data_IF_728212198177
#
_entry.id   IF_728212198177
#
_cell.length_a   1.000
_cell.length_b   1.000
_cell.length_c   1.000
_cell.angle_alpha   90.00
_cell.angle_beta   90.00
_cell.angle_gamma   90.00
#
_symmetry.space_group_name_H-M   'P 1'
#
loop_
_entity.id
_entity.type
_entity.pdbx_description
1 polymer ?
#
# COMPACT_ATOMS: atom_id res chain seq x y z
N UNK A 1 -4.23 -24.14 -65.84
CA UNK A 1 -4.58 -23.84 -64.57
C UNK A 1 -4.08 -22.44 -63.39
N UNK A 2 -4.97 -21.72 -63.37
CA UNK A 2 -4.43 -20.64 -62.31
C UNK A 2 -5.63 -20.59 -61.41
N UNK A 3 -5.20 -20.80 -60.44
CA UNK A 3 -5.99 -20.53 -59.00
C UNK A 3 -5.48 -19.27 -58.56
N UNK A 4 -7.01 -18.14 -58.52
CA UNK A 4 -6.99 -16.44 -57.96
C UNK A 4 -7.01 -17.21 -56.79
N UNK A 5 -6.67 -16.50 -55.58
CA UNK A 5 -6.67 -16.39 -54.25
C UNK A 5 -7.22 -15.04 -53.78
N UNK A 6 -8.36 -14.43 -54.15
CA UNK A 6 -9.19 -13.64 -53.34
C UNK A 6 -9.15 -13.71 -51.74
N UNK A 7 -8.01 -13.69 -50.76
CA UNK A 7 -8.73 -13.39 -49.54
C UNK A 7 -8.95 -11.96 -49.29
N UNK A 8 -10.28 -12.20 -48.85
CA UNK A 8 -10.78 -11.39 -48.41
C UNK A 8 -10.77 -11.06 -46.27
N UNK A 9 -9.71 -9.97 -46.38
CA UNK A 9 -9.41 -9.16 -45.32
C UNK A 9 -10.74 -8.63 -44.59
N UNK A 10 -11.42 -9.28 -43.40
CA UNK A 10 -12.61 -8.71 -42.92
C UNK A 10 -11.56 -7.96 -41.67
N UNK A 11 -11.58 -7.07 -41.94
CA UNK A 11 -10.86 -6.05 -40.82
C UNK A 11 -12.00 -5.94 -39.23
N UNK A 12 -11.16 -7.12 -38.21
CA UNK A 12 -11.80 -6.73 -37.22
C UNK A 12 -11.55 -5.45 -36.54
N UNK A 13 -12.51 -4.34 -36.89
CA UNK A 13 -12.43 -3.26 -35.82
C UNK A 13 -12.35 -3.17 -34.71
N UNK A 14 -11.23 -3.52 -33.37
CA UNK A 14 -11.60 -3.45 -32.49
C UNK A 14 -11.80 -2.46 -31.60
N UNK A 15 -13.52 -2.43 -31.22
CA UNK A 15 -13.57 -1.48 -30.30
C UNK A 15 -12.68 -1.40 -29.26
N UNK A 16 -11.85 -0.34 -28.86
CA UNK A 16 -11.53 -0.28 -27.69
C UNK A 16 -12.34 0.49 -26.24
N UNK A 17 -13.49 -0.46 -25.87
CA UNK A 17 -14.41 -0.02 -24.56
C UNK A 17 -13.44 0.81 -23.59
N UNK A 18 -13.43 1.75 -23.69
CA UNK A 18 -13.18 2.94 -22.44
C UNK A 18 -13.19 2.61 -21.23
N UNK A 19 -12.31 2.02 -20.73
CA UNK A 19 -12.21 1.53 -19.51
C UNK A 19 -13.02 2.85 -18.25
N UNK A 20 -14.35 2.67 -17.76
CA UNK A 20 -14.61 3.71 -16.83
C UNK A 20 -13.38 4.27 -15.57
N UNK A 21 -13.12 5.25 -15.80
CA UNK A 21 -11.88 5.90 -15.20
C UNK A 21 -12.56 5.45 -13.53
N UNK A 22 -11.37 4.95 -12.57
CA UNK A 22 -11.87 3.82 -11.60
C UNK A 22 -12.09 5.74 -10.44
N UNK A 23 -13.29 5.74 -9.81
CA UNK A 23 -13.44 6.41 -9.06
C UNK A 23 -12.35 6.58 -7.89
N UNK A 24 -12.00 7.72 -7.56
CA UNK A 24 -11.76 7.61 -5.89
C UNK A 24 -12.65 7.86 -5.30
N UNK A 25 -12.67 6.85 -3.63
CA UNK A 25 -13.45 6.77 -2.73
C UNK A 25 -13.65 7.86 -2.25
N UNK A 26 -14.36 8.36 -1.62
CA UNK A 26 -14.81 9.06 -0.65
C UNK A 26 -14.40 8.89 0.76
N UNK A 27 -13.80 10.05 1.69
CA UNK A 27 -13.12 9.45 2.67
C UNK A 27 -14.45 8.73 3.83
N UNK A 28 -15.75 8.88 3.87
CA UNK A 28 -16.78 8.44 4.09
C UNK A 28 -16.95 6.91 3.89
N UNK A 29 -16.30 6.66 2.61
CA UNK A 29 -16.46 5.32 1.82
C UNK A 29 -15.50 4.35 2.44
N UNK A 30 -14.19 4.86 3.06
CA UNK A 30 -13.17 4.54 3.06
C UNK A 30 -13.24 4.16 4.70
N UNK A 31 -13.61 4.85 4.99
CA UNK A 31 -13.95 5.37 6.96
C UNK A 31 -15.12 4.03 7.15
N UNK A 32 -16.22 3.53 6.79
CA UNK A 32 -16.97 2.89 6.58
C UNK A 32 -16.13 1.37 6.26
N UNK A 33 -15.70 1.39 5.11
CA UNK A 33 -14.78 -0.07 5.03
C UNK A 33 -13.70 -0.62 5.92
N UNK A 34 -13.05 0.45 6.67
CA UNK A 34 -11.89 0.18 7.49
C UNK A 34 -12.51 -0.05 8.78
N UNK A 35 -13.95 0.70 8.95
CA UNK A 35 -14.36 0.43 10.55
C UNK A 35 -14.91 -1.26 10.44
N UNK A 36 -15.58 -1.35 8.98
CA UNK A 36 -16.51 -2.60 8.76
C UNK A 36 -15.00 -3.72 9.12
N UNK A 37 -14.04 -3.64 8.50
CA UNK A 37 -13.11 -4.61 8.58
C UNK A 37 -12.95 -4.95 9.53
N UNK A 38 -12.30 -3.53 10.57
CA UNK A 38 -12.01 -4.11 12.06
C UNK A 38 -13.31 -4.86 12.42
N UNK A 39 -14.00 -4.28 12.39
CA UNK A 39 -15.98 -5.37 13.30
C UNK A 39 -15.18 -6.32 12.92
N UNK A 40 -14.85 -6.97 12.00
CA UNK A 40 -15.34 -8.12 11.07
C UNK A 40 -14.03 -9.01 11.22
N UNK A 41 -12.87 -8.29 11.06
CA UNK A 41 -11.41 -9.39 11.36
C UNK A 41 -11.00 -9.29 12.19
N UNK A 42 -11.10 -8.03 13.51
CA UNK A 42 -10.38 -8.01 14.68
C UNK A 42 -10.04 -9.62 15.69
N UNK A 43 -9.27 -9.70 16.01
CA UNK A 43 -9.12 -11.12 16.39
C UNK A 43 -9.88 -11.38 17.73
N UNK A 44 -10.33 -10.61 18.48
CA UNK A 44 -10.93 -10.57 19.74
C UNK A 44 -12.16 -10.36 19.48
N UNK A 45 -13.22 -11.04 19.24
CA UNK A 45 -14.24 -10.27 19.17
C UNK A 45 -15.16 -9.65 20.47
N UNK A 46 -14.54 -9.17 21.45
CA UNK A 46 -14.91 -8.69 22.73
C UNK A 46 -14.33 -7.42 22.20
N UNK A 47 -13.08 -6.78 21.49
CA UNK A 47 -12.68 -5.65 20.62
C UNK A 47 -11.53 -5.41 22.39
N UNK A 48 -10.95 -6.03 23.47
CA UNK A 48 -10.81 -6.03 24.70
C UNK A 48 -10.84 -5.03 25.21
N UNK A 49 -12.38 -4.99 25.08
CA UNK A 49 -13.85 -4.67 26.29
C UNK A 49 -14.02 -2.88 25.85
N UNK A 50 -13.97 -2.88 24.36
CA UNK A 50 -14.07 -1.51 23.71
C UNK A 50 -15.38 -1.74 22.97
N UNK A 51 -16.12 -0.96 23.30
CA UNK A 51 -17.13 -1.09 22.29
C UNK A 51 -17.17 -0.09 20.96
N UNK A 52 -16.72 -1.16 20.30
CA UNK A 52 -16.47 -0.96 18.50
C UNK A 52 -17.25 0.00 17.81
N UNK A 53 -18.88 -0.62 18.66
CA UNK A 53 -19.56 0.52 17.76
C UNK A 53 -20.09 1.63 18.05
N UNK A 54 -20.02 1.88 19.64
CA UNK A 54 -19.70 3.27 20.23
C UNK A 54 -18.79 4.17 19.22
N UNK A 55 -17.82 3.57 19.25
CA UNK A 55 -16.78 3.98 18.58
C UNK A 55 -16.54 4.71 17.07
N UNK A 56 -17.30 3.91 16.30
CA UNK A 56 -17.77 4.12 15.08
C UNK A 56 -18.97 5.16 15.08
N UNK A 57 -19.91 5.11 15.91
CA UNK A 57 -20.79 6.29 16.14
C UNK A 57 -20.45 7.56 16.36
N UNK A 58 -18.97 7.85 17.11
CA UNK A 58 -18.85 8.71 17.58
C UNK A 58 -17.52 9.45 16.50
N UNK A 59 -16.96 8.88 15.81
CA UNK A 59 -16.05 9.10 14.49
C UNK A 59 -16.95 9.40 13.04
N UNK A 60 -17.83 8.65 12.63
CA UNK A 60 -18.22 8.89 11.90
C UNK A 60 -19.12 10.58 11.07
N UNK A 61 -19.79 11.20 12.26
CA UNK A 61 -19.72 12.84 11.59
C UNK A 61 -18.34 13.22 11.57
N UNK A 62 -17.52 13.39 12.53
CA UNK A 62 -16.22 13.49 12.29
C UNK A 62 -15.39 13.67 10.80
N UNK A 63 -15.87 12.46 10.49
CA UNK A 63 -15.05 12.26 9.13
C UNK A 63 -15.75 12.52 8.00
N UNK A 64 -17.24 13.62 7.96
CA UNK A 64 -17.63 14.01 7.29
C UNK A 64 -17.27 15.44 6.83
N UNK A 65 -16.06 16.19 7.79
CA UNK A 65 -15.92 17.19 7.77
C UNK A 65 -14.52 17.84 7.41
N UNK A 66 -13.59 16.36 7.00
CA UNK A 66 -12.54 16.08 6.56
C UNK A 66 -12.67 16.63 5.44
N UNK A 67 -11.32 17.33 4.75
CA UNK A 67 -10.79 17.72 3.62
C UNK A 67 -9.19 17.22 2.93
N UNK A 68 -8.79 17.06 3.81
CA UNK A 68 -7.38 16.22 3.24
C UNK A 68 -7.04 15.13 3.80
N UNK A 69 -6.44 14.78 3.35
CA UNK A 69 -5.43 13.06 3.33
C UNK A 69 -4.81 13.08 4.51
N UNK A 70 -4.20 14.16 5.26
CA UNK A 70 -3.75 13.79 6.29
C UNK A 70 -4.80 14.26 7.45
N UNK A 71 -5.46 14.87 7.02
CA UNK A 71 -6.52 15.07 8.50
C UNK A 71 -7.23 13.68 8.77
N UNK A 72 -7.62 13.49 7.04
CA UNK A 72 -8.22 11.63 7.43
C UNK A 72 -7.23 10.85 8.21
N UNK A 73 -6.18 10.48 7.81
CA UNK A 73 -5.21 9.53 8.58
C UNK A 73 -4.95 9.91 9.99
N UNK A 74 -4.70 10.67 10.51
CA UNK A 74 -4.73 11.49 11.82
C UNK A 74 -6.22 10.99 12.41
N UNK A 75 -6.85 11.02 12.05
CA UNK A 75 -8.32 10.83 12.39
C UNK A 75 -8.38 8.90 12.78
N UNK A 76 -8.48 8.80 11.48
CA UNK A 76 -8.43 6.92 11.43
C UNK A 76 -7.37 6.28 12.46
N UNK A 77 -6.02 6.95 12.83
CA UNK A 77 -5.33 6.82 13.48
C UNK A 77 -5.47 7.28 15.27
N UNK A 78 -6.22 8.46 15.27
CA UNK A 78 -6.91 7.99 16.20
C UNK A 78 -8.03 7.16 16.61
N UNK A 79 -8.79 6.67 15.76
CA UNK A 79 -9.90 5.66 15.93
C UNK A 79 -9.41 4.58 16.58
N UNK A 80 -8.34 4.03 15.70
CA UNK A 80 -8.21 2.30 15.67
C UNK A 80 -6.91 2.33 17.10
N UNK A 81 -6.13 3.72 17.51
CA UNK A 81 -5.62 3.91 18.92
C UNK A 81 -7.02 3.59 19.93
N UNK A 82 -8.20 3.75 19.98
CA UNK A 82 -9.00 3.51 20.70
C UNK A 82 -9.07 1.77 21.42
N UNK A 83 -8.33 0.78 20.29
CA UNK A 83 -8.41 -0.47 20.57
C UNK A 83 -6.62 -0.62 21.11
N UNK A 84 -6.57 -0.77 22.12
CA UNK A 84 -5.48 -1.37 22.98
C UNK A 84 -4.53 -2.14 22.46
N UNK A 85 -3.85 -2.12 21.06
CA UNK A 85 -2.90 -3.49 20.17
C UNK A 85 -1.92 -2.69 19.73
N UNK A 86 -0.99 -3.58 19.75
CA UNK A 86 0.65 -2.48 19.24
C UNK A 86 1.04 -2.97 17.64
N UNK A 87 -0.56 -2.99 16.81
CA UNK A 87 0.28 -3.47 15.56
C UNK A 87 -1.18 -3.39 14.75
N UNK A 88 -2.34 -2.23 15.16
CA UNK A 88 -3.19 -1.88 14.44
C UNK A 88 -3.17 -0.02 14.00
N UNK A 89 -2.64 -0.61 12.67
CA UNK A 89 -1.97 0.88 12.20
C UNK A 89 -3.00 1.25 11.00
N UNK A 90 -3.23 2.47 10.04
CA UNK A 90 -3.10 2.70 9.02
C UNK A 90 -2.26 3.73 8.34
N UNK A 91 -1.73 3.66 6.54
CA UNK A 91 -0.96 3.99 6.41
C UNK A 91 -1.46 4.94 4.74
N UNK A 92 -1.12 5.98 4.87
CA UNK A 92 -1.32 6.18 3.14
C UNK A 92 -1.39 5.82 2.50
N UNK A 93 -1.71 5.25 1.26
CA UNK A 93 -1.20 4.52 -0.35
C UNK A 93 -0.28 4.83 -0.52
N UNK A 94 0.51 3.73 -0.58
CA UNK A 94 1.99 3.35 -1.03
C UNK A 94 1.98 4.57 -2.40
N UNK A 95 2.57 5.87 -2.86
CA UNK A 95 2.81 6.49 -3.86
C UNK A 95 3.21 5.36 -5.24
N UNK A 96 3.42 5.39 -6.28
CA UNK A 96 4.00 4.93 -6.89
C UNK A 96 5.77 5.15 -7.11
N UNK A 97 5.93 6.22 -6.22
CA UNK A 97 7.41 6.34 -5.37
C UNK A 97 7.99 5.53 -4.98
N UNK A 98 9.21 4.29 -5.55
CA UNK A 98 9.89 3.59 -5.28
C UNK A 98 10.95 4.30 -4.08
N UNK A 99 10.61 4.33 -3.04
CA UNK A 99 11.24 5.45 -1.83
C UNK A 99 12.16 4.03 -1.49
N UNK A 100 13.67 4.38 -1.48
CA UNK A 100 14.46 3.33 -1.39
C UNK A 100 15.17 2.83 -2.02
N UNK A 101 16.69 2.38 -1.97
CA UNK A 101 17.27 1.91 -2.87
C UNK A 101 17.28 0.68 -3.54
N UNK A 102 16.34 -0.10 -3.41
CA UNK A 102 16.13 -0.87 -3.97
C UNK A 102 16.54 -2.76 -3.41
N UNK A 103 16.72 -2.46 -2.19
CA UNK A 103 17.47 -3.53 -1.54
C UNK A 103 16.53 -4.37 -0.27
N UNK A 104 16.83 -5.31 -0.26
CA UNK A 104 16.12 -6.04 1.33
C UNK A 104 17.59 -6.40 1.86
N UNK A 105 17.36 -6.34 3.09
CA UNK A 105 18.77 -6.42 4.36
C UNK A 105 18.23 -7.24 5.30
N UNK A 106 19.02 -8.05 5.78
CA UNK A 106 18.83 -8.63 7.14
C UNK A 106 20.06 -7.93 7.72
N UNK A 107 19.79 -8.02 9.29
CA UNK A 107 21.11 -8.11 10.60
C UNK A 107 21.48 -9.46 10.91
N UNK A 108 22.99 -8.98 10.35
CA UNK A 108 23.69 -10.64 10.37
C UNK A 108 25.16 -10.06 11.05
N UNK A 109 25.05 -10.39 11.75
CA UNK A 109 26.43 -9.57 13.68
C UNK A 109 26.56 -8.39 13.64
N UNK A 110 24.99 -7.97 13.76
CA UNK A 110 25.19 -6.27 14.08
C UNK A 110 24.93 -5.64 12.50
N UNK A 111 25.95 -6.04 11.23
CA UNK A 111 26.00 -5.80 9.94
C UNK A 111 24.34 -5.46 8.93
N UNK A 112 23.97 -4.54 8.94
CA UNK A 112 23.36 -4.40 7.91
C UNK A 112 23.81 -5.15 6.19
N UNK A 113 23.26 -6.61 6.02
CA UNK A 113 23.89 -7.37 4.55
C UNK A 113 22.27 -7.22 3.87
N UNK A 114 22.64 -6.73 2.74
CA UNK A 114 21.75 -7.19 1.48
C UNK A 114 21.77 -8.33 0.99
N UNK A 115 20.47 -8.99 0.85
CA UNK A 115 20.25 -10.40 1.11
C UNK A 115 19.30 -10.44 -0.23
N UNK A 116 19.22 -9.24 -0.84
CA UNK A 116 18.36 -9.27 -2.08
C UNK A 116 17.93 -8.12 -2.43
N UNK A 117 18.68 -8.13 -4.11
CA UNK A 117 18.27 -6.87 -5.17
C UNK A 117 17.26 -7.64 -5.94
N UNK A 118 15.98 -6.58 -6.23
CA UNK A 118 15.00 -7.20 -6.84
C UNK A 118 15.37 -6.60 -7.89
N UNK A 119 14.93 -7.64 -9.15
CA UNK A 119 15.23 -7.03 -10.64
C UNK A 119 14.67 -5.34 -10.77
N UNK A 120 15.00 -4.77 -12.05
CA UNK A 120 14.80 -3.23 -12.50
C UNK A 120 15.00 -2.14 -11.45
N UNK A 121 15.81 -2.66 -10.26
CA UNK A 121 15.99 -1.22 -9.30
C UNK A 121 16.87 -0.50 -9.28
N UNK A 122 17.02 0.34 -8.75
CA UNK A 122 18.40 1.40 -8.65
C UNK A 122 19.71 0.86 -8.15
N UNK A 123 19.71 -0.07 -7.26
CA UNK A 123 20.67 -1.10 -6.58
C UNK A 123 21.20 -2.13 -7.36
N UNK A 124 19.86 -2.58 -8.39
CA UNK A 124 20.42 -3.41 -9.85
C UNK A 124 21.55 -2.30 -10.89
N UNK A 125 21.03 -1.50 -11.19
CA UNK A 125 21.62 -0.61 -11.76
C UNK A 125 22.92 0.14 -11.31
N UNK A 126 23.21 0.10 -10.07
CA UNK A 126 24.75 0.53 -9.34
C UNK A 126 25.21 -0.34 -8.99
N UNK A 127 24.86 -1.78 -9.14
CA UNK A 127 25.76 -3.03 -9.02
C UNK A 127 25.56 -3.85 -7.79
N UNK A 128 24.65 -2.90 -6.91
CA UNK A 128 24.53 -3.98 -5.42
C UNK A 128 24.73 -4.98 -5.73
N UNK A 129 24.94 -5.84 -5.22
CA UNK A 129 24.67 -7.27 -4.77
C UNK A 129 24.56 -7.75 -3.34
N UNK A 130 23.75 -8.89 -3.42
CA UNK A 130 23.34 -9.91 -2.45
C UNK A 130 24.83 -10.32 -1.45
N UNK A 131 24.95 -10.00 -0.75
CA UNK A 131 26.44 -10.52 0.60
C UNK A 131 26.97 -9.01 0.39
N UNK A 132 26.32 -7.77 0.01
CA UNK A 132 27.13 -6.24 0.27
C UNK A 132 26.83 -5.54 2.04
N UNK A 133 27.34 -5.43 2.07
CA UNK A 133 27.16 -4.39 3.69
C UNK A 133 26.80 -2.91 3.51
N UNK A 134 25.84 -2.48 4.05
CA UNK A 134 25.68 -1.11 4.06
C UNK A 134 25.99 -0.35 5.61
N UNK A 135 26.93 0.25 5.47
CA UNK A 135 27.77 0.94 6.01
C UNK A 135 26.92 2.25 6.34
N UNK A 136 27.01 2.48 7.66
CA UNK A 136 26.62 4.10 8.06
C UNK A 136 27.45 4.78 7.73
N UNK A 137 27.44 6.29 7.93
CA UNK A 137 28.02 7.55 7.15
C UNK A 137 28.86 7.61 8.90
N UNK A 138 28.32 7.26 9.64
CA UNK A 138 29.31 7.58 11.11
C UNK A 138 30.86 6.60 11.58
N UNK A 139 30.21 5.13 10.59
CA UNK A 139 31.14 4.27 11.14
C UNK A 139 32.72 4.35 10.45
N UNK A 140 33.12 5.73 9.80
CA UNK A 140 34.19 5.29 8.86
C UNK A 140 35.31 6.11 9.48
N UNK A 141 35.34 6.72 10.79
CA UNK A 141 36.46 7.11 11.86
C UNK A 141 37.37 5.97 12.17
N UNK A 142 37.92 5.60 11.76
CA UNK A 142 39.48 4.73 12.11
C UNK A 142 40.23 5.20 11.62
#
# INVERSE_FOLDING_TARGET
LLILCLSVYAGIASTVIAQPTPVKPTYVEVFTAVWQTVNEKFYDPKFTGVDWKAVGERYRPQVERIRTDAEFLELMQKMLKELPVSHLHISAPRGTGQFGTGVRTYLIDGQAVVVGVPEGSDAQAKGIRIGDILLNPGDESG
#
